data_IF_089354143606
#
_entry.id   IF_089354143606
#
_cell.length_a   1.000
_cell.length_b   1.000
_cell.length_c   1.000
_cell.angle_alpha   90.00
_cell.angle_beta   90.00
_cell.angle_gamma   90.00
#
_symmetry.space_group_name_H-M   'P 1'
#
loop_
_entity.id
_entity.type
_entity.pdbx_description
1 polymer ?
#
# COMPACT_ATOMS: atom_id res chain seq x y z
N UNK A 1 4.44 -3.42 -13.00
CA UNK A 1 3.06 -2.23 -12.47
C UNK A 1 2.36 -2.96 -11.50
N UNK A 2 2.00 -2.04 -10.48
CA UNK A 2 0.87 -2.07 -9.59
C UNK A 2 0.19 -1.43 -9.59
N UNK A 3 -1.28 -1.86 -9.81
CA UNK A 3 -2.38 -0.40 -9.76
C UNK A 3 -3.39 -1.07 -8.80
N UNK A 4 -3.60 0.10 -7.76
CA UNK A 4 -4.41 0.08 -6.12
C UNK A 4 -5.91 0.85 -6.67
N UNK A 5 -7.15 0.01 -6.50
CA UNK A 5 -8.36 0.85 -6.93
C UNK A 5 -8.92 0.89 -5.65
N UNK A 6 -9.69 1.77 -5.37
CA UNK A 6 -10.20 1.59 -4.01
C UNK A 6 -11.81 2.24 -4.08
N UNK A 7 -12.59 1.78 -3.49
CA UNK A 7 -13.84 2.48 -3.17
C UNK A 7 -13.72 4.17 -2.53
N UNK A 8 -14.36 4.96 -3.23
CA UNK A 8 -15.07 6.50 -2.36
C UNK A 8 -15.47 5.96 -1.13
N UNK A 9 -14.56 6.56 -0.10
CA UNK A 9 -15.28 6.94 1.32
C UNK A 9 -16.95 7.70 1.22
N UNK A 10 -17.50 7.46 2.42
CA UNK A 10 -19.06 8.58 2.10
C UNK A 10 -18.41 8.70 3.97
N UNK A 11 -19.48 10.42 4.01
CA UNK A 11 -19.72 10.92 5.25
C UNK A 11 -20.45 10.03 6.35
N UNK A 12 -20.01 10.17 7.61
CA UNK A 12 -20.90 9.77 8.45
C UNK A 12 -22.22 10.39 8.99
N UNK A 13 -23.26 9.77 9.07
CA UNK A 13 -24.37 10.39 9.75
C UNK A 13 -24.90 9.62 11.09
N UNK A 14 -25.82 10.45 11.38
CA UNK A 14 -26.10 9.72 12.42
C UNK A 14 -27.16 8.78 12.83
N UNK A 15 -27.29 7.58 13.60
CA UNK A 15 -28.04 6.28 13.58
C UNK A 15 -29.41 7.29 14.00
N UNK A 16 -30.38 6.47 13.22
CA UNK A 16 -31.72 6.34 13.06
C UNK A 16 -32.15 8.24 12.44
N UNK A 17 -31.00 8.87 11.78
CA UNK A 17 -31.55 9.57 10.69
C UNK A 17 -31.36 8.88 9.48
N UNK A 18 -32.09 9.44 8.57
CA UNK A 18 -32.14 9.09 6.78
C UNK A 18 -31.04 9.46 6.47
N UNK A 19 -29.98 8.45 5.77
CA UNK A 19 -28.67 8.56 4.92
C UNK A 19 -29.45 9.83 4.13
N UNK A 20 -28.01 10.58 3.99
CA UNK A 20 -27.83 11.44 2.86
C UNK A 20 -27.41 10.90 1.47
N UNK A 21 -28.37 11.77 0.47
CA UNK A 21 -27.88 10.98 -0.82
C UNK A 21 -26.33 11.02 -1.03
N UNK A 22 -25.89 9.48 -1.61
CA UNK A 22 -24.58 9.30 -2.55
C UNK A 22 -24.67 10.42 -3.36
N UNK A 23 -23.66 11.20 -3.34
CA UNK A 23 -22.92 11.79 -5.08
C UNK A 23 -23.83 13.28 -5.17
N UNK A 24 -25.01 13.42 -4.35
CA UNK A 24 -25.43 14.56 -4.38
C UNK A 24 -25.34 16.10 -4.25
N UNK A 25 -24.66 16.70 -5.39
CA UNK A 25 -23.99 17.99 -4.52
C UNK A 25 -22.29 17.83 -4.51
N UNK A 26 -21.20 19.28 -4.75
CA UNK A 26 -20.13 19.16 -4.42
C UNK A 26 -19.73 20.45 -3.33
N UNK A 27 -20.67 20.41 -2.84
CA UNK A 27 -20.85 21.21 -1.73
C UNK A 27 -20.36 20.97 -0.29
N UNK A 28 -19.93 21.43 0.57
CA UNK A 28 -19.82 20.67 2.17
C UNK A 28 -20.21 20.02 2.88
N UNK A 29 -21.65 19.35 2.40
CA UNK A 29 -21.96 18.12 2.69
C UNK A 29 -21.94 17.32 1.95
N UNK A 30 -20.83 17.43 1.15
CA UNK A 30 -20.65 16.03 -0.01
C UNK A 30 -19.70 15.19 0.14
N UNK A 31 -19.17 14.60 -0.30
CA UNK A 31 -17.93 13.34 0.58
C UNK A 31 -16.69 14.07 -0.76
N UNK A 32 -17.04 14.96 -2.09
CA UNK A 32 -16.49 15.14 -2.93
C UNK A 32 -15.13 16.49 -1.83
N UNK A 33 -15.79 16.70 -0.54
CA UNK A 33 -14.45 17.33 0.05
C UNK A 33 -13.28 16.65 0.79
N UNK A 34 -13.73 15.32 0.76
CA UNK A 34 -13.11 14.55 1.61
C UNK A 34 -11.60 14.02 0.72
N UNK A 35 -10.13 13.96 1.39
CA UNK A 35 -8.98 13.81 0.60
C UNK A 35 -8.66 12.04 1.16
N UNK A 36 -7.43 11.65 0.33
CA UNK A 36 -7.14 10.31 0.22
C UNK A 36 -5.43 10.46 0.53
N UNK A 37 -4.80 10.56 0.97
CA UNK A 37 -3.58 10.16 1.35
C UNK A 37 -3.48 8.68 1.15
N UNK A 38 -2.44 8.26 0.39
CA UNK A 38 -2.03 6.93 -0.10
C UNK A 38 -0.48 6.73 0.29
N UNK A 39 -0.34 5.78 0.99
CA UNK A 39 0.35 5.07 2.30
C UNK A 39 1.44 3.78 1.45
N UNK A 40 2.53 3.95 1.46
CA UNK A 40 2.98 2.72 0.70
C UNK A 40 3.92 1.88 2.09
N UNK A 41 3.77 0.49 2.26
CA UNK A 41 4.75 0.15 3.44
C UNK A 41 5.26 -1.34 3.06
N UNK A 42 6.67 -1.18 2.85
CA UNK A 42 7.35 -2.86 2.52
C UNK A 42 6.93 -3.72 3.42
N UNK A 43 7.40 -4.47 2.97
CA UNK A 43 7.34 -6.05 3.87
C UNK A 43 8.90 -6.43 3.97
N UNK A 44 9.34 -6.95 4.64
CA UNK A 44 10.67 -7.53 4.82
C UNK A 44 10.71 -8.54 3.53
N UNK A 45 11.63 -8.56 3.07
CA UNK A 45 12.32 -9.38 2.08
C UNK A 45 12.52 -10.84 2.17
N UNK A 46 11.88 -11.87 1.81
CA UNK A 46 12.86 -13.25 1.74
C UNK A 46 12.09 -14.27 2.79
N UNK A 47 11.11 -13.31 3.48
CA UNK A 47 9.86 -13.73 4.56
C UNK A 47 8.76 -13.57 4.04
N UNK A 48 8.04 -14.86 3.60
CA UNK A 48 6.82 -14.85 2.91
C UNK A 48 5.70 -15.55 3.37
N UNK A 49 6.39 -15.69 5.12
CA UNK A 49 5.34 -16.03 5.79
C UNK A 49 4.11 -15.82 6.21
N UNK A 50 2.40 -16.63 6.19
CA UNK A 50 1.26 -15.45 7.00
C UNK A 50 1.68 -15.20 8.22
N UNK A 51 2.33 -15.34 9.22
CA UNK A 51 2.19 -14.70 10.58
C UNK A 51 2.91 -13.47 10.27
N UNK A 52 4.26 -13.21 9.63
CA UNK A 52 4.42 -11.96 9.39
C UNK A 52 4.21 -11.49 8.48
N UNK A 53 3.24 -11.37 7.25
CA UNK A 53 2.37 -10.99 6.66
C UNK A 53 1.01 -10.57 7.53
N UNK A 54 0.46 -10.78 8.53
CA UNK A 54 -0.11 -10.68 9.67
C UNK A 54 -0.09 -9.72 10.56
N UNK A 55 1.24 -10.02 11.29
CA UNK A 55 2.12 -8.91 11.73
C UNK A 55 2.52 -7.39 11.11
N UNK A 56 2.84 -7.64 10.21
CA UNK A 56 2.91 -6.74 9.39
C UNK A 56 1.34 -5.66 9.02
N UNK A 57 0.53 -6.30 8.88
CA UNK A 57 -1.36 -6.01 8.49
C UNK A 57 -1.17 -4.68 9.73
N UNK A 58 -1.12 -5.63 10.82
CA UNK A 58 -1.28 -5.09 12.41
C UNK A 58 -1.09 -3.51 12.42
N UNK A 59 0.23 -3.11 11.81
CA UNK A 59 0.74 -2.01 11.50
C UNK A 59 0.44 -1.04 10.89
N UNK A 60 -0.97 -1.64 10.09
CA UNK A 60 -1.11 -0.81 8.95
C UNK A 60 -3.18 -0.65 9.21
N UNK A 61 -3.11 -1.17 10.52
CA UNK A 61 -4.76 -0.68 11.09
C UNK A 61 -5.18 0.60 11.27
N UNK A 62 -4.49 1.30 11.86
CA UNK A 62 -4.58 2.50 12.79
C UNK A 62 -3.86 3.66 12.01
N UNK A 63 -4.80 4.74 11.65
CA UNK A 63 -4.13 6.38 11.34
C UNK A 63 -2.74 6.20 11.96
N UNK A 64 -2.50 6.39 13.26
CA UNK A 64 -1.16 6.54 13.52
C UNK A 64 -0.07 5.49 13.41
N UNK A 65 -0.28 4.33 13.28
CA UNK A 65 0.31 3.70 13.24
C UNK A 65 1.13 3.84 11.98
N UNK A 66 0.29 3.72 10.83
CA UNK A 66 0.16 3.69 9.61
C UNK A 66 0.98 4.92 9.17
N UNK A 67 0.95 6.24 9.86
CA UNK A 67 2.03 7.63 9.92
C UNK A 67 2.90 7.43 10.30
N UNK A 68 3.69 6.42 10.83
CA UNK A 68 4.51 6.14 11.77
C UNK A 68 5.32 4.86 10.98
N UNK A 69 4.84 3.94 10.49
CA UNK A 69 5.14 3.08 9.79
C UNK A 69 5.87 3.30 8.19
N UNK A 70 4.69 3.95 7.47
CA UNK A 70 4.66 3.67 5.89
C UNK A 70 4.94 5.08 5.32
N UNK A 71 5.08 5.11 4.29
CA UNK A 71 5.47 6.49 3.73
C UNK A 71 4.23 6.73 2.99
N UNK A 72 4.08 8.17 3.37
CA UNK A 72 3.06 9.16 2.55
C UNK A 72 3.35 9.14 0.64
N UNK A 73 2.84 8.76 -0.54
CA UNK A 73 3.63 8.63 -1.77
C UNK A 73 2.36 9.46 -2.45
N UNK A 74 1.24 10.25 -2.05
CA UNK A 74 0.43 10.69 -2.87
C UNK A 74 -0.63 11.43 -2.01
N UNK A 75 -0.93 12.13 -2.43
CA UNK A 75 -2.35 12.70 -2.10
C UNK A 75 -3.65 13.07 -3.06
N UNK A 76 -4.54 11.92 -3.42
CA UNK A 76 -5.72 12.48 -4.08
C UNK A 76 -6.61 13.37 -3.66
N UNK A 77 -7.66 13.81 -4.35
CA UNK A 77 -9.04 14.99 -4.03
C UNK A 77 -9.99 14.44 -5.19
N UNK A 78 -11.13 15.19 -4.57
CA UNK A 78 -12.31 14.89 -5.44
C UNK A 78 -12.24 14.52 -7.12
N UNK A 79 -11.26 15.56 -7.51
CA UNK A 79 -11.20 14.99 -8.91
C UNK A 79 -9.95 14.53 -9.48
N UNK A 80 -9.49 13.75 -8.76
CA UNK A 80 -8.44 12.62 -8.66
C UNK A 80 -9.43 11.37 -9.15
N UNK A 81 -9.01 10.37 -9.76
CA UNK A 81 -9.57 9.01 -9.88
C UNK A 81 -9.02 8.05 -8.92
N UNK A 82 -9.86 7.49 -7.99
CA UNK A 82 -9.14 6.74 -6.86
C UNK A 82 -8.75 5.40 -7.35
N UNK A 83 -7.57 5.32 -7.87
CA UNK A 83 -6.51 4.90 -8.89
C UNK A 83 -5.63 5.51 -8.94
N UNK A 84 -4.22 4.70 -8.37
CA UNK A 84 -3.05 4.52 -8.45
C UNK A 84 -1.89 3.83 -8.95
N UNK A 85 -0.72 3.86 -9.63
CA UNK A 85 0.13 2.86 -10.08
C UNK A 85 1.32 3.24 -9.58
N UNK A 86 2.01 2.00 -9.28
CA UNK A 86 3.01 2.11 -8.75
C UNK A 86 3.95 1.16 -9.60
N UNK A 87 5.70 1.47 -9.64
CA UNK A 87 5.97 0.50 -9.90
C UNK A 87 6.21 -0.59 -9.17
N UNK A 88 6.42 -1.79 -9.27
CA UNK A 88 6.42 -2.97 -8.00
C UNK A 88 7.36 -3.73 -8.70
N UNK A 89 8.66 -4.46 -7.94
CA UNK A 89 9.82 -5.29 -8.00
C UNK A 89 9.07 -6.60 -7.72
N UNK A 90 9.38 -7.82 -8.68
CA UNK A 90 8.93 -9.02 -8.12
C UNK A 90 9.50 -9.51 -6.65
N UNK A 91 8.62 -9.83 -6.00
CA UNK A 91 9.31 -10.44 -4.98
C UNK A 91 9.84 -9.43 -3.66
N UNK A 92 9.43 -8.60 -3.55
CA UNK A 92 9.33 -7.55 -3.21
C UNK A 92 7.94 -7.40 -2.09
N UNK A 93 7.36 -7.37 -1.38
CA UNK A 93 6.14 -7.64 -0.57
C UNK A 93 6.01 -5.80 0.06
N UNK A 94 4.64 -5.64 -0.44
CA UNK A 94 3.98 -3.95 -0.20
C UNK A 94 3.10 -4.32 0.01
N UNK A 95 2.78 -3.01 1.39
CA UNK A 95 0.95 -3.07 2.07
C UNK A 95 0.62 -1.64 1.25
N UNK A 96 -0.46 -1.17 0.44
CA UNK A 96 -0.75 -0.12 0.14
C UNK A 96 -2.07 0.20 1.46
N UNK A 97 -2.02 1.52 1.68
CA UNK A 97 -2.78 1.74 2.50
C UNK A 97 -3.34 3.28 1.96
N UNK A 98 -4.78 3.32 2.80
CA UNK A 98 -5.42 4.92 2.03
C UNK A 98 -5.95 5.41 3.68
N UNK A 99 -5.37 6.43 4.12
CA UNK A 99 -5.91 7.16 5.19
C UNK A 99 -6.91 8.40 4.24
N UNK A 100 -7.89 8.27 4.85
CA UNK A 100 -8.91 9.06 4.46
C UNK A 100 -9.07 10.37 5.38
N UNK A 101 -9.12 11.69 5.14
CA UNK A 101 -9.56 12.60 5.99
C UNK A 101 -10.51 13.51 5.57
N UNK A 102 -10.93 13.92 6.54
CA UNK A 102 -11.99 14.75 6.86
C UNK A 102 -11.61 16.46 7.04
N UNK A 103 -11.28 17.33 5.83
CA UNK A 103 -10.77 18.32 6.61
C UNK A 103 -11.80 19.33 7.05
N UNK A 104 -12.93 18.81 7.21
CA UNK A 104 -14.05 19.88 8.01
C UNK A 104 -14.33 19.68 9.39
N UNK A 105 -14.13 18.24 9.73
CA UNK A 105 -14.66 17.02 10.75
C UNK A 105 -13.10 17.01 11.49
N UNK A 106 -12.26 17.59 10.72
CA UNK A 106 -10.81 17.01 11.58
C UNK A 106 -10.64 15.30 11.89
N UNK A 107 -11.63 14.61 11.15
CA UNK A 107 -11.43 13.35 11.29
C UNK A 107 -11.06 12.03 9.93
N UNK A 108 -10.16 11.28 10.55
CA UNK A 108 -9.71 10.35 9.74
C UNK A 108 -9.56 8.23 10.01
N UNK A 109 -9.92 7.89 8.69
CA UNK A 109 -10.12 6.71 8.58
C UNK A 109 -9.04 5.97 7.99
N UNK A 110 -8.31 5.10 8.46
CA UNK A 110 -7.52 4.22 7.69
C UNK A 110 -8.00 3.01 7.10
N UNK A 111 -8.04 2.39 6.25
CA UNK A 111 -8.11 0.51 5.59
C UNK A 111 -6.73 0.36 4.33
N UNK A 112 -6.51 -0.75 4.38
CA UNK A 112 -5.77 -1.77 3.90
C UNK A 112 -6.27 -1.92 2.23
N UNK A 113 -6.36 -1.55 1.00
CA UNK A 113 -6.68 -1.89 -0.15
C UNK A 113 -6.53 -3.05 -0.74
N UNK A 114 -5.19 -3.14 -0.32
CA UNK A 114 -4.53 -4.37 -1.29
C UNK A 114 -2.89 -4.09 -0.21
N UNK A 115 -2.14 -5.67 -0.51
CA UNK A 115 -1.51 -6.38 -0.13
C UNK A 115 -0.34 -6.85 -1.35
N UNK A 116 0.41 -7.06 -1.85
CA UNK A 116 1.16 -7.96 -2.96
C UNK A 116 2.91 -7.64 -2.90
N UNK A 117 3.17 -9.42 -3.25
CA UNK A 117 4.92 -9.62 -3.39
C UNK A 117 5.19 -9.52 -5.15
N UNK A 118 4.31 -8.68 -6.19
CA UNK A 118 4.37 -8.57 -7.39
C UNK A 118 5.06 -9.88 -7.96
N UNK A 119 4.47 -10.99 -7.34
CA UNK A 119 4.67 -11.95 -8.08
C UNK A 119 3.79 -13.73 -8.00
N UNK A 120 3.61 -14.73 -8.38
CA UNK A 120 2.85 -15.54 -7.82
C UNK A 120 3.78 -16.17 -7.04
N UNK A 121 2.88 -17.34 -5.83
CA UNK A 121 3.18 -18.43 -4.88
C UNK A 121 3.38 -19.80 -6.00
N UNK A 122 2.62 -19.84 -7.01
CA UNK A 122 2.22 -21.17 -7.59
C UNK A 122 3.06 -21.56 -8.71
N UNK A 123 3.62 -20.25 -9.63
CA UNK A 123 4.64 -20.13 -10.89
C UNK A 123 6.09 -20.86 -10.34
N UNK A 124 6.00 -22.16 -11.67
CA UNK A 124 6.99 -22.98 -11.39
C UNK A 124 8.32 -21.86 -11.57
N UNK A 125 8.71 -21.05 -12.62
CA UNK A 125 9.60 -20.84 -12.89
C UNK A 125 8.99 -18.99 -12.53
N UNK A 126 10.26 -18.32 -11.83
CA UNK A 126 9.54 -16.49 -11.69
C UNK A 126 8.67 -16.36 -10.64
N UNK A 127 8.31 -17.69 -9.50
CA UNK A 127 7.53 -17.74 -8.22
C UNK A 127 8.32 -16.98 -7.08
N UNK A 128 7.67 -15.67 -6.27
CA UNK A 128 8.32 -15.43 -5.33
C UNK A 128 9.35 -16.24 -4.33
N UNK A 129 9.62 -17.48 -4.56
CA UNK A 129 10.53 -18.47 -3.62
C UNK A 129 11.66 -18.19 -4.51
N UNK A 130 11.78 -18.47 -5.99
CA UNK A 130 12.73 -19.01 -6.95
C UNK A 130 13.49 -17.40 -6.70
N UNK A 131 13.12 -16.73 -7.09
CA UNK A 131 13.30 -15.12 -6.81
C UNK A 131 14.41 -14.99 -5.74
N UNK A 132 13.53 -15.31 -4.60
CA UNK A 132 14.33 -14.87 -3.17
C UNK A 132 15.92 -15.55 -3.60
N UNK A 133 15.70 -16.78 -3.87
CA UNK A 133 16.93 -17.97 -4.01
C UNK A 133 18.46 -17.04 -5.03
N UNK A 134 17.96 -16.45 -6.21
CA UNK A 134 18.21 -16.11 -7.00
C UNK A 134 18.86 -14.51 -6.81
N UNK A 135 18.37 -14.00 -6.26
CA UNK A 135 18.98 -12.59 -5.52
C UNK A 135 19.91 -13.22 -4.30
N UNK A 136 19.78 -14.25 -3.59
CA UNK A 136 20.59 -14.66 -2.79
C UNK A 136 21.79 -15.25 -3.11
N UNK A 137 21.92 -15.72 -4.17
CA UNK A 137 23.12 -16.34 -5.47
C UNK A 137 23.80 -14.93 -5.67
N UNK A 138 22.75 -13.89 -6.14
CA UNK A 138 23.77 -12.87 -6.80
C UNK A 138 24.18 -12.24 -5.64
N UNK A 139 23.87 -12.09 -4.35
CA UNK A 139 24.63 -10.97 -3.21
C UNK A 139 25.76 -11.99 -2.86
N UNK A 140 25.91 -13.33 -2.64
CA UNK A 140 27.04 -14.63 -2.62
C UNK A 140 27.87 -14.49 -3.45
N UNK A 141 27.26 -13.98 -4.85
CA UNK A 141 28.54 -14.04 -5.84
C UNK A 141 29.06 -12.91 -6.13
N UNK A 142 29.16 -11.48 -5.41
CA UNK A 142 29.25 -10.00 -5.62
C UNK A 142 29.99 -10.49 -4.20
N UNK A 143 29.68 -10.94 -2.90
CA UNK A 143 30.54 -10.75 -1.74
C UNK A 143 31.23 -11.80 -1.76
N UNK A 144 31.95 -12.37 -3.02
CA UNK A 144 33.03 -13.13 -3.27
C UNK A 144 34.31 -12.25 -3.28
N UNK A 145 35.23 -11.52 -2.38
CA UNK A 145 36.39 -10.58 -2.43
C UNK A 145 37.30 -11.12 -3.82
N UNK A 146 37.33 -11.72 -4.62
CA UNK A 146 38.22 -12.05 -5.53
C UNK A 146 38.11 -11.63 -6.50
N UNK A 147 36.93 -10.67 -6.83
CA UNK A 147 36.61 -9.83 -8.46
C UNK A 147 36.91 -8.65 -8.36
N UNK A 148 37.71 -7.55 -7.41
CA UNK A 148 38.09 -6.56 -7.37
C UNK A 148 39.92 -6.51 -7.66
N UNK A 149 39.74 -6.85 -8.73
CA UNK A 149 41.88 -6.40 -9.35
C UNK A 149 41.54 -7.61 -10.37
N UNK A 150 41.15 -6.08 -10.98
CA UNK A 150 41.26 -6.44 -12.78
C UNK A 150 40.93 -5.68 -13.93
N UNK A 151 40.25 -4.45 -13.50
CA UNK A 151 40.51 -3.03 -14.32
C UNK A 151 41.03 -1.94 -13.83
N UNK A 152 42.21 -2.18 -13.94
CA UNK A 152 43.22 -1.07 -14.65
C UNK A 152 43.48 -0.92 -16.51
#
# INVERSE_FOLDING_TARGET
>A
ETTIKFAPANLGYARGVDPPSCDAGTDQDSRWRLQYDVYQYFLPENDLTEEMLLKHLQRMVSVPQVKASALKVVTLTANDKTSVSFSSLPGQGVIYNVIVRDPFLNTSAAYVPAHTYACSFEAGEGSCVSLAVLYLLLCLSTSSPSFITGLF
#
